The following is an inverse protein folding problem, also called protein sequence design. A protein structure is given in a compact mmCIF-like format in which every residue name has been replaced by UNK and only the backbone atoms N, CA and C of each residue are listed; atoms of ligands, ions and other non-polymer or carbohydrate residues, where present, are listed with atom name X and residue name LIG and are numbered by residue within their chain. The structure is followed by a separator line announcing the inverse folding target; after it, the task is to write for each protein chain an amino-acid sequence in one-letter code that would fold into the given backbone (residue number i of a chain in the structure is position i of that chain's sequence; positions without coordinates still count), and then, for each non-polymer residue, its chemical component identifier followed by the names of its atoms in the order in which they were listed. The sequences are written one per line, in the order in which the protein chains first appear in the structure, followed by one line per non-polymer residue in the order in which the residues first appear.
data_IF_144290280692
#
_entry.id   IF_144290280692
#
_cell.length_a   1.000
_cell.length_b   1.000
_cell.length_c   1.000
_cell.angle_alpha   90.00
_cell.angle_beta   90.00
_cell.angle_gamma   90.00
#
_symmetry.space_group_name_H-M   'P 1'
#
loop_
_entity.id
_entity.type
_entity.pdbx_description
1 polymer ?
#
# COMPACT_ATOMS: atom_id res chain seq x y z
N UNK A 1 35.63 -19.61 54.64
CA UNK A 1 36.13 -19.20 55.75
C UNK A 1 36.60 -17.70 56.28
N UNK A 2 35.62 -17.03 57.06
CA UNK A 2 36.04 -15.30 57.26
C UNK A 2 35.23 -14.96 58.16
N UNK A 3 35.41 -15.38 59.37
CA UNK A 3 35.04 -15.32 60.67
C UNK A 3 34.94 -13.74 61.50
N UNK A 4 35.93 -13.25 61.19
CA UNK A 4 36.51 -11.89 61.19
C UNK A 4 36.79 -11.25 60.07
N UNK A 5 36.55 -9.67 60.08
CA UNK A 5 36.42 -8.75 58.86
C UNK A 5 37.95 -8.37 58.83
N UNK A 6 39.34 -9.08 58.93
CA UNK A 6 40.18 -8.55 58.41
C UNK A 6 40.85 -8.77 57.64
N UNK A 7 40.68 -7.57 56.68
CA UNK A 7 40.91 -7.98 54.90
C UNK A 7 41.07 -6.60 54.33
N UNK A 8 40.52 -5.68 54.88
CA UNK A 8 40.99 -4.31 53.81
C UNK A 8 42.15 -3.87 54.69
N UNK A 9 43.77 -3.86 53.65
CA UNK A 9 44.41 -3.09 53.41
C UNK A 9 44.11 -1.84 52.59
N UNK A 10 44.89 -0.65 53.05
CA UNK A 10 45.03 0.58 52.77
C UNK A 10 46.08 0.21 51.29
N UNK A 11 46.47 1.27 50.53
CA UNK A 11 47.55 1.47 49.67
C UNK A 11 49.02 1.25 50.33
N UNK A 12 49.36 1.83 51.86
CA UNK A 12 50.57 1.56 52.66
C UNK A 12 50.18 0.00 52.85
N UNK A 13 49.82 -0.74 52.55
CA UNK A 13 49.60 -2.43 53.11
C UNK A 13 49.47 -2.46 54.92
N UNK A 14 48.78 -1.12 55.33
CA UNK A 14 48.25 -1.10 56.73
C UNK A 14 46.75 -1.50 56.51
N UNK A 15 46.22 -2.26 57.49
CA UNK A 15 44.50 -2.88 58.00
C UNK A 15 44.20 -1.83 57.76
N UNK A 16 42.87 -1.05 57.18
CA UNK A 16 42.28 0.17 57.34
C UNK A 16 40.86 -0.06 58.99
N UNK A 17 40.81 -1.42 58.98
CA UNK A 17 39.97 -1.41 59.77
C UNK A 17 39.97 -3.00 60.04
N UNK A 18 40.13 -2.71 62.04
CA UNK A 18 39.98 -4.10 62.85
C UNK A 18 38.74 -4.18 63.14
N UNK A 19 37.90 -4.52 63.09
CA UNK A 19 36.25 -4.88 63.48
C UNK A 19 35.42 -6.37 63.39
N UNK A 20 35.14 -7.10 64.75
CA UNK A 20 34.76 -7.92 65.06
C UNK A 20 33.00 -7.27 64.63
N UNK A 21 32.13 -8.02 63.80
CA UNK A 21 31.06 -7.83 63.32
C UNK A 21 29.70 -9.01 63.88
N UNK A 22 29.28 -9.25 65.20
CA UNK A 22 28.17 -10.29 65.59
C UNK A 22 27.49 -9.78 65.53
N UNK A 23 26.12 -10.91 65.42
CA UNK A 23 24.54 -10.78 65.57
C UNK A 23 23.95 -9.30 66.31
N UNK A 24 24.78 -9.82 67.56
CA UNK A 24 24.28 -8.89 68.78
C UNK A 24 25.90 -7.91 69.44
N UNK A 25 26.78 -8.15 69.05
CA UNK A 25 27.72 -7.54 69.07
C UNK A 25 29.01 -7.40 68.39
N UNK A 26 29.22 -5.98 68.19
CA UNK A 26 29.93 -5.18 67.31
C UNK A 26 31.31 -4.75 68.35
N UNK A 27 32.29 -5.08 68.11
CA UNK A 27 33.74 -4.67 68.69
C UNK A 27 34.69 -3.76 67.27
N UNK A 28 35.15 -2.92 67.91
CA UNK A 28 36.24 -2.25 66.79
C UNK A 28 37.26 -1.54 67.87
N UNK A 29 38.43 -1.41 66.79
CA UNK A 29 39.23 -0.51 67.97
C UNK A 29 39.32 1.37 68.04
N UNK A 30 38.18 1.67 67.01
CA UNK A 30 38.46 2.72 67.28
C UNK A 30 36.59 3.37 68.02
N UNK A 31 35.82 2.21 67.85
CA UNK A 31 34.47 2.57 68.11
C UNK A 31 33.96 1.81 69.76
N UNK A 32 34.96 0.61 69.92
CA UNK A 32 34.71 0.52 71.30
C UNK A 32 33.70 -1.02 71.28
N UNK A 33 33.27 -1.50 71.83
CA UNK A 33 32.23 -2.50 72.46
C UNK A 33 30.88 -1.94 72.21
N UNK A 34 30.31 -2.38 71.27
CA UNK A 34 28.16 -2.02 71.25
C UNK A 34 27.74 -2.98 71.48
N UNK A 35 27.00 -3.69 72.28
CA UNK A 35 25.62 -4.72 72.37
C UNK A 35 24.42 -4.06 71.85
N UNK A 36 23.53 -4.65 70.57
CA UNK A 36 22.50 -4.78 70.03
C UNK A 36 21.57 -6.04 70.42
N UNK A 37 20.86 -5.50 71.19
CA UNK A 37 19.50 -6.41 71.51
C UNK A 37 18.21 -5.64 70.40
N UNK A 38 17.12 -6.80 69.77
CA UNK A 38 16.51 -6.23 68.99
C UNK A 38 15.37 -7.13 69.75
N UNK A 39 13.92 -6.92 69.86
CA UNK A 39 12.37 -7.51 70.08
C UNK A 39 11.24 -6.64 70.04
N UNK A 40 11.17 -8.06 69.08
CA UNK A 40 9.25 -7.51 68.22
C UNK A 40 8.27 -8.01 69.62
N UNK A 41 7.43 -6.62 69.68
CA UNK A 41 6.60 -6.75 70.96
C UNK A 41 5.60 -6.16 70.86
N UNK A 42 4.14 -6.78 70.49
CA UNK A 42 3.03 -5.97 70.52
C UNK A 42 2.69 -4.91 69.22
N UNK A 43 3.44 -5.86 67.84
CA UNK A 43 3.57 -5.02 66.69
C UNK A 43 4.18 -3.55 66.17
N UNK A 44 5.53 -3.43 67.44
CA UNK A 44 6.25 -2.85 67.76
C UNK A 44 7.74 -3.40 67.75
N UNK A 45 8.49 -2.84 66.77
CA UNK A 45 10.38 -3.25 66.87
C UNK A 45 10.82 -2.65 68.08
N UNK A 46 11.52 -2.85 68.86
CA UNK A 46 12.64 -2.66 70.17
C UNK A 46 13.35 -2.78 69.46
N UNK A 47 14.71 -1.85 69.76
CA UNK A 47 15.99 -1.43 69.28
C UNK A 47 16.75 -1.13 70.29
N UNK A 48 17.56 -1.99 71.25
CA UNK A 48 18.39 -1.36 72.17
C UNK A 48 20.12 -0.95 71.70
N UNK A 49 20.74 -0.20 71.59
CA UNK A 49 22.51 -0.61 71.75
C UNK A 49 22.79 0.14 72.50
N UNK A 50 24.21 -0.62 73.28
CA UNK A 50 24.59 0.39 74.55
C UNK A 50 25.73 1.57 73.90
N UNK A 51 25.92 2.20 72.69
CA UNK A 51 26.61 2.98 72.11
C UNK A 51 25.58 4.50 71.60
N UNK A 52 24.35 3.72 70.89
CA UNK A 52 23.41 4.70 69.86
C UNK A 52 21.69 4.56 70.69
N UNK A 53 22.08 4.42 71.74
CA UNK A 53 20.39 4.21 72.27
C UNK A 53 19.52 3.30 72.45
N UNK A 54 18.20 3.94 72.32
CA UNK A 54 17.03 3.12 72.22
C UNK A 54 16.26 3.40 70.66
N UNK A 55 15.60 2.57 70.39
CA UNK A 55 15.05 2.97 69.14
C UNK A 55 13.77 2.23 68.91
N UNK A 56 12.17 2.57 69.35
CA UNK A 56 11.13 2.07 68.99
C UNK A 56 10.74 2.49 67.13
N UNK A 57 9.49 1.59 66.77
CA UNK A 57 9.63 1.45 66.20
C UNK A 57 8.08 0.93 65.64
N UNK A 58 7.20 1.76 64.40
CA UNK A 58 5.73 0.72 64.55
C UNK A 58 5.69 1.17 62.40
N UNK A 59 5.44 -0.07 61.78
CA UNK A 59 4.81 0.47 60.73
C UNK A 59 3.32 0.75 60.76
N UNK A 60 2.66 2.48 60.12
CA UNK A 60 1.77 2.55 60.73
C UNK A 60 0.48 1.66 59.59
N UNK A 61 1.29 2.02 58.45
CA UNK A 61 0.92 1.46 56.87
C UNK A 61 1.79 0.83 55.67
N UNK A 62 1.27 0.63 54.56
CA UNK A 62 2.16 0.22 53.58
C UNK A 62 3.25 0.78 53.48
N UNK A 63 4.22 0.54 53.50
CA UNK A 63 5.53 1.93 53.61
C UNK A 63 5.46 2.76 54.00
N UNK A 64 5.25 2.59 55.46
CA UNK A 64 4.80 4.38 56.35
C UNK A 64 5.39 3.51 57.59
N UNK A 65 6.65 4.02 57.96
CA UNK A 65 6.68 3.62 58.95
C UNK A 65 7.11 5.05 60.12
N UNK A 66 6.42 4.83 61.35
CA UNK A 66 7.06 5.82 62.53
C UNK A 66 8.16 5.00 63.44
N UNK A 67 8.86 5.95 64.14
CA UNK A 67 9.98 5.57 64.95
C UNK A 67 10.35 6.57 66.09
N UNK A 68 10.28 6.26 66.94
CA UNK A 68 11.47 7.09 68.51
C UNK A 68 12.50 6.39 68.43
N UNK A 69 13.49 7.30 68.30
CA UNK A 69 14.86 7.55 68.62
C UNK A 69 15.20 8.25 69.36
N UNK A 70 16.04 7.89 70.35
CA UNK A 70 16.68 8.56 71.58
C UNK A 70 15.44 9.99 71.53
N UNK A 71 14.27 10.03 72.25
CA UNK A 71 13.46 10.81 72.20
C UNK A 71 12.95 11.48 70.85
N UNK A 72 13.70 10.95 69.99
CA UNK A 72 12.68 12.20 68.47
C UNK A 72 12.48 11.17 67.77
N UNK A 73 11.21 11.67 67.47
CA UNK A 73 9.93 11.14 66.02
C UNK A 73 10.42 11.21 65.20
N UNK A 74 10.47 10.67 64.26
CA UNK A 74 11.14 9.65 62.86
C UNK A 74 9.97 9.31 61.94
N UNK A 75 9.15 10.05 61.77
CA UNK A 75 8.12 9.63 60.20
C UNK A 75 8.87 9.55 58.88
N UNK A 76 8.96 8.34 58.11
CA UNK A 76 8.93 8.20 56.89
C UNK A 76 8.26 7.17 56.08
N UNK A 77 7.97 7.75 55.00
CA UNK A 77 7.19 6.83 53.88
C UNK A 77 7.47 6.83 52.56
N UNK A 78 7.12 6.32 51.63
CA UNK A 78 8.10 5.56 50.60
C UNK A 78 7.21 5.13 49.43
N UNK A 79 6.39 5.83 48.86
CA UNK A 79 5.09 5.65 47.57
C UNK A 79 5.66 5.35 46.10
N UNK A 80 4.86 4.69 45.14
CA UNK A 80 5.12 4.59 44.43
C UNK A 80 6.29 3.23 43.75
N UNK A 81 5.72 3.05 42.39
CA UNK A 81 6.33 2.05 41.70
C UNK A 81 7.34 2.89 40.30
N UNK A 82 8.42 1.70 40.05
CA UNK A 82 8.71 1.79 39.05
C UNK A 82 9.79 3.09 39.13
N UNK A 83 10.34 4.26 38.50
CA UNK A 83 11.71 4.90 38.07
C UNK A 83 11.01 6.12 39.39
N UNK A 84 10.04 6.55 39.41
CA UNK A 84 9.37 7.89 40.07
C UNK A 84 9.10 6.99 41.60
N UNK A 85 9.16 7.99 42.72
CA UNK A 85 9.07 7.63 43.90
C UNK A 85 8.68 8.98 44.66
N UNK A 86 7.77 8.86 45.54
CA UNK A 86 7.47 9.90 46.59
C UNK A 86 7.63 9.88 47.98
N UNK A 87 8.52 10.29 48.40
CA UNK A 87 9.30 10.10 49.66
C UNK A 87 8.69 10.96 50.50
N UNK A 88 7.86 10.24 51.88
CA UNK A 88 7.21 11.29 52.80
C UNK A 88 8.58 11.38 54.36
N UNK A 89 8.56 12.36 54.92
CA UNK A 89 9.03 12.56 56.34
C UNK A 89 8.41 13.81 56.92
N UNK A 90 9.01 13.58 58.04
CA UNK A 90 8.24 14.38 59.04
C UNK A 90 8.78 16.10 58.55
N UNK A 91 9.42 16.31 57.63
CA UNK A 91 9.04 17.93 56.62
C UNK A 91 8.42 17.94 55.80
N UNK A 92 7.49 17.14 55.52
CA UNK A 92 7.06 17.02 54.46
C UNK A 92 7.12 16.04 53.35
N UNK A 93 6.56 15.92 51.98
CA UNK A 93 6.38 15.19 51.11
C UNK A 93 7.65 15.67 49.99
N UNK A 94 8.22 14.77 49.24
CA UNK A 94 9.13 15.13 48.21
C UNK A 94 9.38 14.04 47.11
N UNK A 95 9.32 14.39 45.65
CA UNK A 95 9.11 13.68 44.20
C UNK A 95 10.94 13.31 44.26
N UNK A 96 10.78 12.32 43.71
CA UNK A 96 12.05 12.12 42.94
C UNK A 96 11.79 10.84 41.34
N UNK A 97 12.96 11.04 41.05
CA UNK A 97 12.65 10.45 39.94
C UNK A 97 14.00 9.67 39.33
N UNK A 98 13.96 8.35 38.58
CA UNK A 98 15.54 7.18 38.48
C UNK A 98 15.56 7.44 37.07
N UNK A 99 16.60 8.66 36.56
CA UNK A 99 17.29 7.95 35.17
C UNK A 99 18.44 7.13 35.34
N UNK A 100 18.93 6.71 34.35
CA UNK A 100 20.31 6.13 33.57
C UNK A 100 21.44 6.67 34.77
N UNK A 101 21.26 8.28 34.97
CA UNK A 101 22.83 8.77 35.47
C UNK A 101 22.26 8.49 37.04
N UNK A 102 21.05 8.03 37.54
CA UNK A 102 20.87 8.52 39.02
C UNK A 102 19.54 9.08 39.34
N UNK A 103 19.62 9.29 40.53
CA UNK A 103 18.23 10.25 41.08
C UNK A 103 18.27 11.32 41.22
N UNK A 104 17.54 12.04 41.10
CA UNK A 104 17.45 13.43 40.64
C UNK A 104 15.71 13.87 41.56
N UNK A 105 15.99 14.38 42.55
CA UNK A 105 14.69 14.99 43.22
C UNK A 105 14.37 16.34 42.77
N UNK A 106 13.02 16.58 42.51
CA UNK A 106 12.66 17.40 41.93
C UNK A 106 12.27 18.85 42.76
N UNK A 107 12.06 18.02 44.28
CA UNK A 107 11.43 19.23 45.44
C UNK A 107 12.64 19.62 46.20
N UNK A 108 13.83 18.84 46.39
CA UNK A 108 15.12 18.83 47.42
C UNK A 108 15.92 18.75 46.24
N UNK A 109 16.93 19.38 45.72
CA UNK A 109 17.84 19.36 44.55
C UNK A 109 19.21 18.92 44.98
N UNK A 110 18.92 19.32 46.42
CA UNK A 110 20.16 19.03 47.08
C UNK A 110 20.52 16.99 47.75
N UNK A 111 19.35 16.51 47.78
CA UNK A 111 18.93 15.40 47.64
C UNK A 111 19.28 14.40 46.45
N UNK A 112 19.48 14.81 45.31
CA UNK A 112 19.78 14.46 44.22
C UNK A 112 21.58 13.59 44.10
N UNK A 113 21.40 12.34 43.13
CA UNK A 113 22.57 11.81 43.13
C UNK A 113 22.80 11.13 41.63
N UNK A 114 24.07 11.26 41.57
CA UNK A 114 24.51 11.03 40.07
C UNK A 114 25.62 10.16 39.85
N UNK A 115 25.97 9.08 38.71
CA UNK A 115 26.88 8.21 38.40
C UNK A 115 27.77 8.75 36.87
N UNK A 116 28.86 9.33 37.62
CA UNK A 116 29.01 9.54 36.00
C UNK A 116 30.67 8.81 36.18
N UNK A 117 31.15 7.96 35.10
CA UNK A 117 32.41 7.45 34.95
C UNK A 117 32.83 6.34 36.21
N UNK A 118 31.75 5.96 37.01
CA UNK A 118 31.99 5.23 38.22
C UNK A 118 32.23 6.16 39.88
N UNK A 119 32.54 7.72 39.26
CA UNK A 119 32.03 8.21 40.60
C UNK A 119 31.08 8.54 41.13
N UNK A 120 30.31 8.50 42.05
CA UNK A 120 29.16 9.18 42.65
C UNK A 120 29.46 10.26 43.12
N UNK A 121 28.45 11.22 42.63
CA UNK A 121 28.20 12.58 42.91
C UNK A 121 26.73 13.12 44.06
N UNK A 122 26.87 13.65 44.48
CA UNK A 122 25.80 13.78 45.34
C UNK A 122 25.32 15.36 45.48
N UNK A 123 24.55 15.20 45.68
CA UNK A 123 23.78 17.08 46.19
C UNK A 123 23.65 17.79 45.03
N UNK A 124 23.71 19.62 45.30
CA UNK A 124 23.17 20.31 44.11
C UNK A 124 24.01 20.08 42.86
N UNK A 125 25.37 19.87 43.31
CA UNK A 125 25.83 19.60 41.53
C UNK A 125 25.82 18.16 41.07
N UNK A 126 24.99 17.11 41.30
CA UNK A 126 24.09 16.24 41.14
C UNK A 126 22.83 16.63 40.08
N UNK A 127 22.64 17.83 40.92
CA UNK A 127 21.14 17.92 40.19
C UNK A 127 21.61 18.64 39.02
N UNK A 128 22.40 18.93 38.31
CA UNK A 128 22.92 20.13 37.68
C UNK A 128 23.44 19.21 36.31
N UNK A 129 23.85 17.74 36.67
CA UNK A 129 24.38 17.57 35.66
C UNK A 129 22.98 16.60 35.30
N UNK A 130 22.16 16.21 36.10
CA UNK A 130 20.56 15.47 35.42
C UNK A 130 20.25 16.39 34.59
N UNK A 131 20.27 18.22 34.69
CA UNK A 131 19.54 18.89 33.89
C UNK A 131 20.43 19.02 32.90
N UNK A 132 21.68 19.09 32.89
CA UNK A 132 22.49 19.19 31.43
C UNK A 132 21.72 18.29 30.57
N UNK A 133 21.84 16.50 31.14
CA UNK A 133 21.94 15.38 30.93
C UNK A 133 20.42 15.50 29.87
N UNK A 134 19.24 16.22 30.46
CA UNK A 134 17.57 16.20 30.30
C UNK A 134 17.70 16.87 29.00
N UNK A 135 18.65 17.98 29.01
CA UNK A 135 18.73 18.84 28.14
C UNK A 135 19.38 18.37 26.57
N UNK A 136 20.29 18.21 26.57
CA UNK A 136 20.90 17.13 26.25
C UNK A 136 20.79 16.22 25.13
N UNK A 137 19.90 15.12 26.09
CA UNK A 137 19.04 14.14 25.66
C UNK A 137 17.83 14.54 24.81
N UNK A 138 17.25 15.86 25.46
CA UNK A 138 16.27 16.32 24.29
C UNK A 138 16.36 16.80 23.22
N UNK A 139 17.41 17.99 22.92
CA UNK A 139 17.57 18.16 21.86
C UNK A 139 18.66 17.29 20.64
N UNK A 140 18.78 15.71 21.03
CA UNK A 140 19.29 14.77 20.54
C UNK A 140 17.53 14.29 20.06
N UNK A 141 17.19 14.11 20.45
CA UNK A 141 15.80 13.48 20.31
C UNK A 141 14.62 14.52 19.57
N UNK A 142 14.52 15.78 19.57
CA UNK A 142 14.33 16.68 19.28
C UNK A 142 14.56 16.97 17.87
N UNK A 143 15.92 16.75 17.43
CA UNK A 143 16.76 16.52 16.34
C UNK A 143 16.31 15.20 15.83
N UNK A 144 16.40 14.15 16.30
CA UNK A 144 16.04 12.79 15.62
C UNK A 144 14.73 12.63 15.01
N UNK A 145 13.81 13.46 15.98
CA UNK A 145 12.47 13.31 15.40
C UNK A 145 11.95 14.25 14.55
N UNK A 146 12.72 15.64 14.32
CA UNK A 146 12.52 16.02 13.17
C UNK A 146 12.98 15.64 11.84
N UNK A 147 14.22 15.00 11.41
CA UNK A 147 14.53 14.41 10.70
C UNK A 147 13.66 13.03 10.81
N UNK A 148 13.89 12.23 11.27
CA UNK A 148 12.60 11.39 11.28
C UNK A 148 11.19 11.87 10.54
N UNK A 149 10.48 12.87 10.53
CA UNK A 149 9.31 13.50 10.07
C UNK A 149 10.20 13.82 8.45
N UNK A 150 11.02 14.31 8.37
CA UNK A 150 11.12 14.66 7.30
C UNK A 150 11.31 13.25 6.14
N UNK A 151 11.77 12.46 6.72
CA UNK A 151 12.54 11.45 5.75
C UNK A 151 10.71 10.52 5.59
N UNK A 152 9.79 10.53 6.29
CA UNK A 152 8.16 10.54 6.36
C UNK A 152 7.88 11.11 5.22
N UNK A 153 8.04 12.34 5.32
CA UNK A 153 7.21 12.94 4.58
C UNK A 153 7.87 13.12 3.32
N UNK A 154 8.87 12.38 2.79
CA UNK A 154 9.87 12.24 1.40
C UNK A 154 9.17 11.23 0.64
N UNK A 155 9.11 10.07 1.87
CA UNK A 155 8.27 8.89 1.45
C UNK A 155 6.91 8.93 0.73
N UNK A 156 6.25 9.89 1.34
CA UNK A 156 4.64 10.32 1.21
C UNK A 156 4.96 10.37 0.00
N UNK A 157 5.88 11.51 -0.06
CA UNK A 157 6.13 12.39 -1.48
C UNK A 157 6.38 11.39 -2.85
N UNK A 158 7.01 11.05 -2.63
CA UNK A 158 7.42 9.63 -3.79
C UNK A 158 6.22 8.75 -3.82
N UNK A 159 5.59 8.13 -2.53
CA UNK A 159 4.01 7.26 -2.76
C UNK A 159 3.48 7.68 -3.31
N UNK A 160 2.69 9.32 -3.20
CA UNK A 160 2.16 10.17 -4.11
C UNK A 160 2.44 10.14 -5.34
N UNK A 161 3.77 10.65 -5.84
CA UNK A 161 3.90 10.61 -7.36
C UNK A 161 4.33 9.56 -7.77
N UNK A 162 4.31 8.24 -7.34
CA UNK A 162 4.51 6.88 -8.26
C UNK A 162 2.88 6.60 -8.04
N UNK A 163 1.92 7.14 -7.68
CA UNK A 163 1.07 6.88 -7.67
C UNK A 163 -0.12 7.84 -9.18
N UNK A 164 0.13 8.89 -8.72
CA UNK A 164 0.04 10.08 -10.04
C UNK A 164 0.59 9.36 -11.10
N UNK A 165 2.06 8.86 -11.21
CA UNK A 165 2.27 7.76 -12.21
C UNK A 165 1.79 7.18 -13.07
N UNK A 166 1.34 6.00 -12.03
CA UNK A 166 0.43 4.74 -12.65
C UNK A 166 -0.96 5.33 -12.95
N UNK A 167 -1.29 6.03 -12.33
CA UNK A 167 -2.69 6.99 -12.87
C UNK A 167 -2.63 7.52 -14.57
N UNK A 168 -0.98 8.19 -14.43
CA UNK A 168 -1.02 8.84 -16.28
C UNK A 168 -0.87 7.91 -17.12
N UNK A 169 -0.15 6.57 -16.20
CA UNK A 169 0.14 5.80 -17.58
C UNK A 169 -1.04 4.95 -17.65
N UNK A 170 -1.99 4.99 -17.05
CA UNK A 170 -3.41 4.07 -17.18
C UNK A 170 -4.54 4.79 -18.30
N UNK A 171 -4.31 6.33 -18.37
CA UNK A 171 -5.25 7.13 -19.22
C UNK A 171 -5.28 6.38 -20.66
N UNK A 172 -4.21 6.39 -21.79
CA UNK A 172 -4.68 6.41 -23.04
C UNK A 172 -5.45 4.42 -23.16
N UNK A 173 -5.42 3.66 -21.88
CA UNK A 173 -5.76 2.69 -22.32
C UNK A 173 -7.29 2.90 -21.62
N UNK A 174 -7.35 3.58 -20.88
CA UNK A 174 -9.03 3.84 -20.29
C UNK A 174 -9.45 4.38 -21.27
N UNK A 175 -9.11 6.00 -21.76
CA UNK A 175 -9.92 6.44 -23.13
C UNK A 175 -9.97 5.66 -24.25
N UNK A 176 -9.44 4.32 -24.22
CA UNK A 176 -9.53 3.71 -25.46
C UNK A 176 -10.66 2.84 -25.38
N UNK A 177 -10.33 2.27 -23.98
CA UNK A 177 -11.86 1.44 -23.57
C UNK A 177 -13.00 2.20 -23.39
N UNK A 178 -13.13 3.53 -23.34
CA UNK A 178 -14.33 4.36 -23.47
C UNK A 178 -14.39 4.77 -24.85
N UNK A 179 -13.83 5.06 -25.49
CA UNK A 179 -13.94 4.99 -27.30
C UNK A 179 -14.67 3.81 -27.98
N UNK A 180 -14.02 2.86 -27.46
CA UNK A 180 -14.98 1.17 -27.79
C UNK A 180 -16.21 1.34 -27.46
N UNK A 181 -16.25 1.64 -25.94
CA UNK A 181 -17.84 1.52 -25.58
C UNK A 181 -18.54 2.30 -25.95
N UNK A 182 -18.45 3.48 -25.81
CA UNK A 182 -19.30 4.29 -26.91
C UNK A 182 -19.66 3.98 -28.47
N UNK A 183 -18.90 3.62 -29.08
CA UNK A 183 -18.54 2.99 -30.85
C UNK A 183 -19.60 1.61 -30.47
N UNK A 184 -19.10 1.04 -29.66
CA UNK A 184 -20.33 0.12 -29.36
C UNK A 184 -21.85 0.40 -29.46
N UNK A 185 -21.98 1.28 -28.46
CA UNK A 185 -22.74 1.51 -27.93
C UNK A 185 -23.57 2.37 -29.14
N UNK A 186 -23.29 3.27 -29.78
CA UNK A 186 -23.14 3.77 -31.22
C UNK A 186 -24.25 2.62 -32.37
N UNK A 187 -23.27 2.02 -32.38
CA UNK A 187 -23.01 0.42 -33.26
C UNK A 187 -24.80 -0.47 -32.80
N UNK A 188 -25.37 -0.79 -31.39
CA UNK A 188 -26.20 -0.98 -30.90
C UNK A 188 -27.31 -0.24 -31.09
N UNK A 189 -27.08 0.78 -30.90
CA UNK A 189 -28.39 1.83 -31.15
C UNK A 189 -28.87 1.87 -33.11
N UNK A 190 -27.64 1.77 -33.85
CA UNK A 190 -27.73 1.79 -34.88
C UNK A 190 -28.66 0.30 -36.01
N UNK A 191 -27.64 -0.73 -35.38
CA UNK A 191 -28.64 -1.72 -35.20
C UNK A 191 -30.29 -2.41 -34.51
N UNK A 192 -30.26 -1.50 -33.20
CA UNK A 192 -31.80 -1.64 -33.22
C UNK A 192 -32.62 -0.78 -33.91
N UNK A 193 -32.16 -0.26 -34.87
CA UNK A 193 -32.61 0.91 -36.12
C UNK A 193 -33.03 0.36 -37.09
N UNK A 194 -31.86 -1.02 -37.79
CA UNK A 194 -32.72 -1.97 -38.33
C UNK A 194 -33.80 -2.85 -38.64
N UNK A 195 -34.54 -2.19 -40.27
CA UNK A 195 -35.63 -2.97 -40.40
C UNK A 195 -35.42 -4.54 -40.23
N UNK A 196 -36.52 -5.11 -39.27
CA UNK A 196 -35.92 -6.67 -39.01
C UNK A 196 -36.24 -7.29 -40.25
N UNK A 197 -37.00 -7.07 -41.31
CA UNK A 197 -37.35 -7.72 -42.61
C UNK A 197 -36.07 -7.93 -43.46
N UNK A 198 -35.23 -6.60 -43.64
CA UNK A 198 -33.92 -6.81 -44.32
C UNK A 198 -33.14 -7.47 -43.40
N UNK A 199 -32.97 -7.43 -42.28
CA UNK A 199 -31.95 -8.71 -41.54
C UNK A 199 -32.15 -9.95 -41.55
N UNK A 200 -33.59 -10.14 -41.80
CA UNK A 200 -33.95 -11.93 -41.59
C UNK A 200 -33.70 -11.93 -43.56
N UNK A 201 -34.02 -10.90 -45.11
CA UNK A 201 -33.37 -11.57 -45.85
C UNK A 201 -31.99 -11.84 -46.14
N UNK A 202 -30.79 -11.14 -45.59
CA UNK A 202 -29.35 -11.09 -45.48
C UNK A 202 -29.44 -12.36 -44.72
N UNK A 203 -30.22 -12.78 -43.72
CA UNK A 203 -29.82 -14.01 -42.97
C UNK A 203 -30.16 -15.44 -43.58
N UNK A 204 -30.87 -14.85 -44.86
CA UNK A 204 -31.23 -15.73 -45.92
C UNK A 204 -30.78 -16.55 -47.17
N UNK A 205 -29.56 -15.33 -47.24
CA UNK A 205 -28.85 -15.18 -48.17
C UNK A 205 -27.73 -16.77 -48.44
N UNK A 206 -27.58 -17.21 -49.59
CA UNK A 206 -26.64 -18.22 -49.76
C UNK A 206 -25.15 -17.62 -49.59
N UNK A 207 -24.38 -18.60 -49.65
CA UNK A 207 -22.75 -18.38 -49.13
C UNK A 207 -22.02 -17.39 -49.70
N UNK A 208 -22.64 -17.41 -51.67
CA UNK A 208 -21.85 -16.87 -52.06
C UNK A 208 -22.44 -15.13 -52.05
N UNK A 209 -23.97 -15.19 -51.89
CA UNK A 209 -23.97 -14.14 -52.03
C UNK A 209 -23.92 -12.90 -50.79
N UNK A 210 -23.60 -13.93 -49.03
CA UNK A 210 -22.88 -13.82 -48.18
C UNK A 210 -21.38 -13.11 -48.65
N UNK A 211 -20.93 -14.22 -49.16
CA UNK A 211 -19.22 -13.62 -49.58
C UNK A 211 -19.44 -11.89 -50.43
N UNK A 212 -20.22 -11.96 -51.63
CA UNK A 212 -20.15 -10.57 -52.38
C UNK A 212 -20.94 -9.42 -51.17
N UNK A 213 -22.06 -9.58 -50.23
CA UNK A 213 -22.29 -8.71 -49.43
C UNK A 213 -21.04 -7.84 -48.45
N UNK A 214 -20.24 -8.95 -48.31
CA UNK A 214 -18.51 -8.15 -47.74
C UNK A 214 -17.84 -7.61 -47.80
N UNK A 215 -17.41 -8.28 -49.48
CA UNK A 215 -16.67 -7.66 -50.76
C UNK A 215 -17.47 -6.48 -51.14
N UNK A 216 -18.29 -6.02 -51.24
CA UNK A 216 -19.57 -4.87 -51.84
C UNK A 216 -19.25 -3.46 -50.26
N UNK A 217 -19.57 -4.12 -49.37
CA UNK A 217 -19.56 -3.43 -47.84
C UNK A 217 -18.19 -2.76 -47.61
N UNK A 218 -16.81 -3.99 -47.37
CA UNK A 218 -15.52 -3.54 -47.42
C UNK A 218 -14.44 -2.54 -48.55
N UNK A 219 -14.94 -3.46 -49.86
CA UNK A 219 -14.18 -2.60 -50.92
C UNK A 219 -15.16 -1.41 -51.83
N UNK A 220 -16.27 -1.00 -51.57
CA UNK A 220 -17.39 -0.72 -51.86
C UNK A 220 -17.44 0.57 -50.93
N UNK A 221 -18.33 0.04 -50.09
CA UNK A 221 -18.45 1.15 -48.70
C UNK A 221 -17.45 1.74 -47.95
N UNK A 222 -16.55 0.92 -48.00
CA UNK A 222 -15.20 1.58 -47.14
C UNK A 222 -14.53 2.45 -48.00
N UNK A 223 -14.55 2.58 -49.78
CA UNK A 223 -13.82 3.98 -49.85
C UNK A 223 -14.84 5.14 -49.97
N UNK A 224 -16.22 4.86 -49.99
CA UNK A 224 -17.23 6.13 -49.53
C UNK A 224 -18.00 5.78 -51.25
N UNK A 225 -17.85 4.39 -51.63
CA UNK A 225 -18.92 4.61 -52.43
C UNK A 225 -19.92 3.87 -52.35
N UNK A 226 -20.84 3.79 -53.45
CA UNK A 226 -22.15 3.09 -53.10
C UNK A 226 -21.80 1.57 -53.77
N UNK A 227 -22.59 0.46 -53.14
CA UNK A 227 -22.62 -0.85 -53.56
C UNK A 227 -22.88 -1.03 -54.92
N UNK A 228 -23.78 -0.23 -55.45
CA UNK A 228 -23.59 -0.68 -57.21
C UNK A 228 -22.36 0.09 -57.92
N UNK A 229 -22.62 1.46 -57.73
CA UNK A 229 -21.48 2.03 -57.82
C UNK A 229 -19.81 0.87 -57.96
N UNK A 230 -20.02 0.12 -57.06
CA UNK A 230 -18.56 -0.35 -56.66
C UNK A 230 -18.53 -2.13 -57.32
N UNK A 231 -19.70 -2.37 -57.42
CA UNK A 231 -19.85 -3.85 -58.57
C UNK A 231 -18.84 -4.08 -59.78
N UNK A 232 -18.68 -2.95 -60.56
CA UNK A 232 -18.38 -3.12 -62.28
C UNK A 232 -16.56 -3.26 -61.16
N UNK A 233 -16.33 -2.72 -60.42
CA UNK A 233 -14.59 -2.22 -60.06
C UNK A 233 -13.80 -3.68 -59.59
N UNK A 234 -15.42 -4.42 -58.39
CA UNK A 234 -14.70 -5.48 -57.40
C UNK A 234 -15.00 -6.80 -58.53
N UNK A 235 -16.08 -6.93 -59.30
CA UNK A 235 -15.97 -8.22 -60.37
C UNK A 235 -14.84 -8.71 -60.78
N UNK A 236 -14.38 -7.15 -61.61
CA UNK A 236 -12.83 -7.23 -62.11
C UNK A 236 -11.47 -7.75 -61.59
N UNK A 237 -11.74 -7.53 -60.09
CA UNK A 237 -10.95 -8.33 -59.15
C UNK A 237 -10.94 -9.88 -58.82
N UNK A 238 -12.14 -10.28 -58.98
CA UNK A 238 -12.34 -11.58 -59.36
C UNK A 238 -12.46 -12.66 -60.29
N UNK A 239 -11.19 -12.54 -61.09
CA UNK A 239 -11.11 -13.30 -62.54
C UNK A 239 -11.34 -15.16 -62.51
N UNK A 240 -12.81 -15.02 -63.11
CA UNK A 240 -13.61 -16.24 -62.83
C UNK A 240 -12.04 -17.41 -63.92
N UNK A 241 -11.05 -18.17 -62.38
CA UNK A 241 -9.81 -18.78 -63.10
C UNK A 241 -9.56 -19.71 -61.88
N UNK A 242 -9.38 -19.35 -60.85
CA UNK A 242 -8.53 -20.62 -59.97
C UNK A 242 -9.57 -21.10 -58.82
N UNK A 243 -9.38 -22.32 -58.49
CA UNK A 243 -10.30 -23.29 -57.62
C UNK A 243 -10.00 -23.20 -56.40
N UNK A 244 -9.56 -22.49 -56.03
CA UNK A 244 -9.40 -23.07 -54.19
C UNK A 244 -10.01 -21.76 -53.19
N UNK A 245 -10.25 -20.62 -54.14
CA UNK A 245 -11.21 -19.94 -52.93
C UNK A 245 -12.27 -19.27 -53.93
N UNK A 246 -12.09 -18.74 -55.60
CA UNK A 246 -13.21 -18.34 -56.40
C UNK A 246 -14.11 -18.47 -56.63
N UNK A 247 -14.74 -19.96 -55.93
CA UNK A 247 -16.00 -20.40 -56.43
C UNK A 247 -17.11 -19.68 -55.18
N UNK A 248 -17.13 -19.45 -54.73
CA UNK A 248 -18.00 -18.09 -53.69
C UNK A 248 -18.27 -17.06 -54.79
N UNK A 249 -17.66 -16.56 -55.24
CA UNK A 249 -17.41 -15.05 -55.95
C UNK A 249 -17.92 -15.17 -56.84
N UNK A 250 -17.33 -16.37 -57.82
CA UNK A 250 -17.90 -16.80 -59.14
C UNK A 250 -19.44 -17.16 -59.34
N UNK A 251 -20.05 -17.56 -58.20
CA UNK A 251 -21.45 -17.84 -58.07
C UNK A 251 -22.19 -16.94 -58.00
N UNK A 252 -21.97 -15.51 -57.19
CA UNK A 252 -22.70 -14.49 -56.60
C UNK A 252 -23.52 -13.81 -57.10
N UNK A 253 -24.77 -13.77 -56.75
CA UNK A 253 -25.21 -12.11 -57.31
C UNK A 253 -25.12 -10.94 -57.43
N UNK A 254 -23.83 -9.99 -57.85
CA UNK A 254 -23.58 -8.78 -56.94
C UNK A 254 -24.48 -7.93 -57.33
N UNK A 255 -25.01 -7.71 -58.33
CA UNK A 255 -26.04 -7.44 -58.83
C UNK A 255 -27.13 -6.91 -57.97
N UNK A 256 -27.94 -8.31 -57.57
CA UNK A 256 -29.21 -8.06 -56.59
C UNK A 256 -28.70 -7.74 -55.11
N UNK A 257 -27.09 -8.56 -54.64
CA UNK A 257 -27.05 -8.11 -53.55
C UNK A 257 -26.48 -6.69 -53.28
N UNK A 258 -26.07 -5.77 -54.32
CA UNK A 258 -25.96 -4.53 -54.47
C UNK A 258 -27.19 -3.71 -53.58
N UNK A 259 -28.33 -4.01 -54.80
CA UNK A 259 -29.44 -3.29 -54.64
C UNK A 259 -30.41 -3.62 -53.37
N UNK A 260 -30.11 -4.61 -53.15
CA UNK A 260 -30.52 -5.07 -51.70
C UNK A 260 -29.89 -4.35 -50.42
N UNK A 261 -28.52 -4.09 -50.30
CA UNK A 261 -27.68 -3.35 -49.16
C UNK A 261 -28.18 -2.24 -49.44
N UNK A 262 -28.34 -1.44 -50.61
CA UNK A 262 -28.93 0.23 -51.14
C UNK A 262 -30.04 0.17 -50.34
N UNK A 263 -30.81 -0.66 -50.48
CA UNK A 263 -32.51 -0.61 -50.44
C UNK A 263 -32.65 -0.33 -48.15
N UNK A 264 -32.04 -0.93 -47.68
CA UNK A 264 -31.57 -0.88 -46.51
C UNK A 264 -30.71 0.23 -45.76
N UNK A 265 -30.35 0.59 -46.73
CA UNK A 265 -29.51 2.03 -46.45
C UNK A 265 -30.62 3.53 -46.44
N UNK A 266 -31.60 3.25 -46.76
CA UNK A 266 -32.19 4.56 -47.13
C UNK A 266 -31.98 5.91 -48.02
N UNK A 267 -32.94 6.66 -48.54
CA UNK A 267 -32.25 7.85 -49.15
C UNK A 267 -31.79 9.20 -48.84
N UNK A 268 -30.77 8.48 -46.85
CA UNK A 268 -29.93 9.68 -46.67
C UNK A 268 -28.58 9.97 -47.27
N UNK A 269 -28.08 11.16 -47.21
CA UNK A 269 -27.03 10.86 -47.44
C UNK A 269 -25.76 10.07 -46.93
N UNK A 270 -25.15 9.60 -48.00
CA UNK A 270 -23.96 8.60 -47.57
C UNK A 270 -23.01 8.31 -46.60
N UNK A 271 -22.71 9.68 -46.16
CA UNK A 271 -22.14 10.15 -45.02
C UNK A 271 -22.74 10.05 -43.39
N UNK A 272 -24.62 9.95 -43.33
CA UNK A 272 -24.72 10.45 -42.15
C UNK A 272 -25.18 8.64 -42.19
N UNK A 273 -25.06 8.03 -43.64
CA UNK A 273 -25.17 6.37 -43.15
C UNK A 273 -24.11 5.37 -42.50
N UNK A 274 -22.81 5.99 -42.33
CA UNK A 274 -21.56 4.95 -41.62
C UNK A 274 -22.00 4.08 -40.62
N UNK A 275 -22.87 4.63 -39.69
CA UNK A 275 -22.61 3.56 -38.62
C UNK A 275 -24.29 2.54 -38.81
N UNK A 276 -25.10 2.71 -39.84
CA UNK A 276 -25.70 1.86 -40.43
C UNK A 276 -25.13 0.98 -41.45
N UNK A 277 -23.97 1.39 -42.12
CA UNK A 277 -23.20 0.26 -43.02
C UNK A 277 -22.71 -0.21 -42.13
N UNK A 278 -21.86 -0.17 -41.16
CA UNK A 278 -21.11 -0.60 -39.79
C UNK A 278 -22.45 -1.63 -39.06
N UNK A 279 -22.85 -0.97 -38.68
CA UNK A 279 -24.55 -2.23 -38.42
C UNK A 279 -24.96 -3.35 -38.67
N UNK A 280 -25.05 -3.05 -40.20
CA UNK A 280 -25.21 -3.76 -41.57
C UNK A 280 -24.40 -4.97 -41.75
N UNK A 281 -23.05 -4.38 -41.90
CA UNK A 281 -21.95 -5.19 -42.24
C UNK A 281 -22.07 -6.24 -40.65
N UNK A 282 -22.32 -5.90 -39.33
CA UNK A 282 -22.13 -6.88 -38.79
C UNK A 282 -23.10 -7.58 -38.55
N UNK A 283 -24.29 -7.62 -39.07
CA UNK A 283 -25.38 -8.77 -39.47
C UNK A 283 -24.71 -9.88 -40.57
N UNK A 284 -24.31 -9.02 -41.74
CA UNK A 284 -23.41 -9.50 -42.76
C UNK A 284 -22.58 -10.93 -41.98
N UNK A 285 -21.96 -10.45 -41.11
CA UNK A 285 -20.78 -11.13 -40.14
C UNK A 285 -20.97 -12.26 -39.66
N UNK A 286 -22.42 -12.08 -38.75
CA UNK A 286 -22.93 -12.74 -38.35
C UNK A 286 -24.14 -13.92 -39.14
N UNK A 287 -24.60 -13.47 -40.02
CA UNK A 287 -24.88 -14.43 -41.29
C UNK A 287 -23.72 -15.14 -41.99
N UNK A 288 -22.84 -14.64 -42.41
CA UNK A 288 -21.79 -15.15 -42.99
C UNK A 288 -20.98 -16.72 -42.18
N UNK A 289 -20.99 -16.08 -40.77
CA UNK A 289 -20.58 -17.16 -39.61
C UNK A 289 -21.01 -17.86 -39.60
N UNK A 290 -22.78 -18.14 -40.13
CA UNK A 290 -24.16 -19.20 -39.94
C UNK A 290 -23.69 -20.09 -41.27
N UNK A 291 -23.10 -19.48 -42.33
CA UNK A 291 -23.43 -20.18 -43.51
C UNK A 291 -21.79 -20.36 -44.58
N UNK A 292 -20.95 -19.55 -44.23
CA UNK A 292 -19.72 -20.00 -44.60
C UNK A 292 -18.76 -20.96 -44.05
N UNK A 293 -18.16 -21.82 -44.45
CA UNK A 293 -17.27 -22.28 -43.37
C UNK A 293 -16.29 -22.07 -42.35
N UNK A 294 -16.00 -21.81 -41.26
CA UNK A 294 -15.27 -21.47 -40.20
C UNK A 294 -13.92 -21.38 -40.47
N UNK A 295 -13.53 -22.18 -41.30
CA UNK A 295 -12.01 -22.53 -41.67
C UNK A 295 -11.76 -20.86 -43.35
N UNK A 296 -13.01 -20.93 -43.50
CA UNK A 296 -12.99 -20.17 -45.31
C UNK A 296 -13.16 -18.76 -44.54
N UNK A 297 -13.45 -18.37 -43.65
CA UNK A 297 -13.85 -16.98 -42.88
C UNK A 297 -12.74 -16.21 -42.75
N UNK A 298 -11.52 -16.76 -42.02
CA UNK A 298 -10.49 -15.80 -41.72
C UNK A 298 -9.86 -15.92 -43.60
N UNK A 299 -9.81 -16.52 -44.25
CA UNK A 299 -9.06 -16.85 -45.29
C UNK A 299 -9.60 -15.59 -46.71
N UNK A 300 -10.92 -15.36 -46.29
CA UNK A 300 -11.93 -14.38 -46.78
C UNK A 300 -11.70 -12.84 -46.45
N UNK A 301 -11.40 -13.03 -45.08
CA UNK A 301 -10.88 -11.76 -44.35
C UNK A 301 -10.24 -10.79 -45.24
N UNK A 302 -8.70 -11.91 -45.16
CA UNK A 302 -7.55 -11.66 -45.45
C UNK A 302 -7.63 -11.29 -47.37
N UNK A 303 -8.37 -12.60 -48.08
CA UNK A 303 -8.58 -12.09 -49.17
C UNK A 303 -8.91 -10.53 -49.55
N UNK A 304 -9.98 -10.01 -48.89
CA UNK A 304 -10.48 -9.10 -49.24
C UNK A 304 -9.62 -7.54 -48.78
N UNK A 305 -8.89 -7.97 -47.75
CA UNK A 305 -7.74 -6.93 -46.89
C UNK A 305 -6.86 -6.64 -47.70
N UNK A 306 -6.47 -7.87 -48.42
CA UNK A 306 -4.98 -7.66 -49.62
C UNK A 306 -6.07 -7.04 -51.15
N UNK A 307 -7.21 -7.48 -51.21
CA UNK A 307 -7.86 -6.54 -52.20
C UNK A 307 -7.84 -5.03 -51.96
N UNK A 308 -8.03 -4.57 -50.50
CA UNK A 308 -8.49 -3.59 -50.20
C UNK A 308 -7.02 -2.37 -50.62
N UNK A 309 -6.00 -2.99 -50.02
CA UNK A 309 -4.41 -2.81 -50.42
C UNK A 309 -4.20 -2.61 -51.93
N UNK A 310 -4.50 -3.51 -52.59
CA UNK A 310 -4.47 -3.48 -54.46
C UNK A 310 -4.81 -2.37 -55.19
N UNK A 311 -6.14 -1.95 -54.55
CA UNK A 311 -7.03 -0.61 -55.17
C UNK A 311 -6.13 0.83 -54.69
N UNK A 312 -5.36 0.90 -53.64
CA UNK A 312 -4.81 2.22 -52.75
C UNK A 312 -4.78 1.52 -51.30
N UNK A 313 -4.01 2.49 -50.59
CA UNK A 313 -4.08 2.59 -49.26
C UNK A 313 -5.66 2.12 -48.67
N UNK A 314 -5.57 1.44 -47.30
CA UNK A 314 -6.58 1.35 -46.87
C UNK A 314 -6.80 2.53 -45.72
N UNK A 315 -8.69 3.16 -46.07
CA UNK A 315 -8.84 4.07 -45.59
C UNK A 315 -9.23 3.54 -43.72
N UNK A 316 -9.76 4.35 -43.05
CA UNK A 316 -9.51 4.15 -41.69
C UNK A 316 -11.40 3.51 -41.26
N UNK A 317 -11.97 3.46 -42.66
CA UNK A 317 -13.34 3.27 -42.63
C UNK A 317 -13.43 1.67 -42.91
N UNK A 318 -12.35 1.48 -43.82
CA UNK A 318 -12.12 -0.36 -44.08
C UNK A 318 -11.59 -0.89 -42.98
N UNK A 319 -10.51 -0.13 -42.41
CA UNK A 319 -10.16 -1.20 -41.11
C UNK A 319 -11.60 -1.12 -40.10
N UNK A 320 -11.69 -0.50 -39.64
CA UNK A 320 -13.49 -0.02 -39.05
C UNK A 320 -14.46 -1.69 -39.22
N UNK A 321 -14.82 -1.62 -40.74
CA UNK A 321 -15.11 -2.30 -41.26
C UNK A 321 -15.09 -4.14 -40.94
N UNK A 322 -13.62 -4.21 -40.57
CA UNK A 322 -12.95 -5.44 -41.07
C UNK A 322 -13.17 -5.93 -39.42
N UNK A 323 -12.61 -4.99 -38.59
CA UNK A 323 -12.56 -5.10 -37.38
C UNK A 323 -14.40 -5.05 -36.82
N UNK A 324 -15.20 -4.80 -37.10
CA UNK A 324 -16.77 -5.16 -37.06
C UNK A 324 -17.17 -6.30 -37.27
N UNK A 325 -16.89 -6.34 -38.60
CA UNK A 325 -16.96 -7.91 -39.74
C UNK A 325 -16.14 -9.20 -38.52
N UNK A 326 -14.84 -8.91 -38.42
CA UNK A 326 -14.58 -9.46 -36.99
C UNK A 326 -15.34 -10.05 -35.74
N UNK A 327 -15.30 -9.17 -35.44
CA UNK A 327 -16.22 -8.96 -34.38
C UNK A 327 -17.27 -9.60 -34.02
N UNK A 328 -18.35 -9.33 -35.15
CA UNK A 328 -19.33 -9.64 -35.43
C UNK A 328 -20.01 -11.74 -35.78
N UNK A 329 -18.50 -12.01 -36.84
CA UNK A 329 -18.02 -13.22 -36.89
C UNK A 329 -17.69 -13.82 -36.30
N UNK A 330 -17.43 -13.73 -34.82
CA UNK A 330 -16.61 -13.84 -34.06
C UNK A 330 -15.01 -14.65 -34.10
N UNK A 331 -14.39 -13.86 -34.99
CA UNK A 331 -12.67 -13.89 -35.16
C UNK A 331 -12.32 -12.72 -34.54
N UNK A 332 -10.97 -13.58 -34.08
CA UNK A 332 -10.00 -12.21 -33.17
C UNK A 332 -9.14 -11.84 -33.42
N UNK A 333 -8.33 -10.60 -34.31
CA UNK A 333 -7.64 -10.69 -34.96
C UNK A 333 -6.37 -10.32 -33.57
N UNK A 334 -5.49 -10.97 -33.62
CA UNK A 334 -4.24 -10.65 -33.05
C UNK A 334 -3.34 -9.95 -33.84
N UNK A 335 -2.44 -8.98 -33.27
CA UNK A 335 -2.02 -8.05 -33.07
C UNK A 335 -0.76 -8.87 -33.37
N UNK A 336 0.28 -9.41 -33.91
CA UNK A 336 1.80 -10.05 -33.76
C UNK A 336 2.69 -9.04 -32.99
N UNK A 337 2.18 -8.08 -33.02
CA UNK A 337 3.08 -6.71 -32.25
C UNK A 337 3.40 -6.89 -30.44
N UNK A 338 3.12 -8.00 -29.83
CA UNK A 338 3.73 -8.35 -29.14
C UNK A 338 4.82 -9.49 -29.28
N UNK A 339 5.79 -8.63 -29.41
CA UNK A 339 7.11 -9.54 -29.80
C UNK A 339 7.61 -8.90 -27.94
N UNK A 340 7.61 -10.10 -26.88
CA UNK A 340 7.66 -10.56 -26.23
C UNK A 340 8.85 -9.61 -25.13
#
# INVERSE_FOLDING_TARGET
MGWFNLGKQGRDGKQVRIEHRGRNLWVSRTGGISLRAQTKAAGLNLTANSQHGVRVSRSLARNTQMALQNGRLVLRGRYGSGPTKLNMSKSGLTFSSKNQLGTFNWVKPGRSSAKLFGVQVRGRKAANAHLAFMLVSLLVTMTATLLGMLLLLLQWLMALGGFCWRLLLQIPDRIQQSQQWFAERQLQRARAALPAAGVQQIAAWPAANQYAAVALAILGWGRGESASQAVPAITRLFPTGEPSTDSLASSADWVGVADALESLLSEEAFDSNRDRQLALLAEIGKAAAARIQLEELPALIMQLDELALLQADKTCLQERMIGVFCDAAGLRMVNSTGLH
#
